data_IF_115805900845
#
_entry.id   IF_115805900845
#
_cell.length_a   1.000
_cell.length_b   1.000
_cell.length_c   1.000
_cell.angle_alpha   90.00
_cell.angle_beta   90.00
_cell.angle_gamma   90.00
#
_symmetry.space_group_name_H-M   'P 1'
#
loop_
_entity.id
_entity.type
_entity.pdbx_description
1 polymer ?
#
# COMPACT_ATOMS: atom_id res chain seq x y z
N UNK A 1 1.00 -8.54 -7.02
CA UNK A 1 2.60 -8.92 -6.03
C UNK A 1 2.41 -9.95 -4.91
N UNK A 2 3.99 -9.86 -4.00
CA UNK A 2 4.15 -10.69 -2.55
C UNK A 2 4.59 -10.07 -2.01
N UNK A 3 4.15 -10.30 -0.34
CA UNK A 3 5.12 -9.75 0.91
C UNK A 3 5.44 -10.44 1.38
N UNK A 4 6.79 -10.56 1.88
CA UNK A 4 6.90 -11.38 3.31
C UNK A 4 6.22 -11.00 4.66
N UNK A 5 4.93 -11.48 4.74
CA UNK A 5 4.10 -11.41 5.77
C UNK A 5 5.04 -11.10 7.32
N UNK A 6 4.64 -10.17 8.24
CA UNK A 6 5.85 -10.66 9.61
C UNK A 6 4.68 -10.40 10.49
N UNK A 7 3.43 -10.31 10.04
CA UNK A 7 2.70 -10.27 11.56
C UNK A 7 0.84 -10.90 10.89
N UNK A 8 0.28 -10.80 11.46
CA UNK A 8 -1.38 -10.71 11.03
C UNK A 8 -1.91 -9.26 10.71
N UNK A 9 -2.49 -9.20 9.75
CA UNK A 9 -3.04 -8.09 8.67
C UNK A 9 -1.83 -7.12 8.17
N UNK A 10 -1.36 -7.33 7.10
CA UNK A 10 -0.84 -6.20 6.15
C UNK A 10 -1.60 -5.45 5.11
N UNK A 11 -2.15 -3.95 5.50
CA UNK A 11 -3.15 -3.31 4.57
C UNK A 11 -2.12 -2.96 3.59
N UNK A 12 -2.48 -2.70 2.30
CA UNK A 12 -1.99 -1.70 1.07
C UNK A 12 -3.11 -1.72 0.84
N UNK A 13 -2.48 -0.11 0.20
CA UNK A 13 -3.51 1.39 0.16
C UNK A 13 -2.90 1.54 -1.51
N UNK A 14 -3.65 2.15 -2.42
CA UNK A 14 -2.90 2.89 -3.10
C UNK A 14 -3.88 4.36 -3.16
N UNK A 15 -2.96 5.20 -2.66
CA UNK A 15 -2.89 6.58 -2.59
C UNK A 15 -2.81 7.62 -2.91
N UNK A 16 -3.49 8.69 -3.57
CA UNK A 16 -3.09 9.73 -4.14
C UNK A 16 -3.17 10.89 -2.97
N UNK A 17 -2.03 12.05 -3.94
CA UNK A 17 -2.18 13.38 -2.52
C UNK A 17 -3.81 13.90 -2.04
N UNK A 18 -4.83 13.14 -2.36
CA UNK A 18 -6.17 13.80 -1.76
C UNK A 18 -7.12 12.88 -1.69
N UNK A 19 -6.71 11.47 -2.69
CA UNK A 19 -7.74 10.30 -2.69
C UNK A 19 -6.90 8.60 -2.16
N UNK A 20 -7.69 8.20 -1.29
CA UNK A 20 -7.66 6.85 -1.33
C UNK A 20 -8.34 5.93 -2.46
N UNK A 21 -7.41 5.69 -2.75
CA UNK A 21 -7.92 4.68 -4.48
C UNK A 21 -8.66 3.30 -4.04
N UNK A 22 -7.91 2.46 -3.32
CA UNK A 22 -8.18 1.53 -3.32
C UNK A 22 -7.67 0.94 -1.55
N UNK A 23 -8.30 -0.01 -1.36
CA UNK A 23 -7.61 -0.86 -0.08
C UNK A 23 -7.68 -2.69 -0.30
N UNK A 24 -6.72 -3.16 -0.20
CA UNK A 24 -6.49 -4.65 -0.01
C UNK A 24 -6.11 -5.08 1.41
N UNK A 25 -6.03 -6.46 1.84
CA UNK A 25 -5.56 -6.97 3.00
C UNK A 25 -4.66 -7.80 2.47
N UNK A 26 -3.39 -8.22 2.68
CA UNK A 26 -2.47 -9.26 2.15
C UNK A 26 -2.86 -10.73 2.91
N UNK A 27 -3.24 -11.55 1.94
CA UNK A 27 -3.77 -13.30 1.79
C UNK A 27 -2.60 -13.81 3.50
N UNK A 28 -2.82 -14.59 3.67
CA UNK A 28 -1.84 -16.06 4.81
C UNK A 28 -0.76 -16.02 3.87
N UNK A 29 -0.08 -16.42 2.40
CA UNK A 29 0.61 -15.98 1.98
C UNK A 29 1.75 -14.71 1.97
N UNK A 30 1.24 -13.82 2.34
CA UNK A 30 1.49 -12.48 2.02
C UNK A 30 1.37 -11.83 0.41
N UNK A 31 0.55 -13.04 -0.27
CA UNK A 31 0.21 -12.12 -1.80
C UNK A 31 -0.57 -10.98 -1.59
N UNK A 32 -0.80 -10.20 -2.53
CA UNK A 32 -1.97 -9.17 -2.69
C UNK A 32 -2.01 -9.28 -3.91
N UNK A 33 -3.15 -8.45 -4.68
CA UNK A 33 -3.38 -7.69 -5.85
C UNK A 33 -4.09 -6.73 -5.48
N UNK A 34 -3.92 -5.34 -6.38
CA UNK A 34 -4.93 -4.45 -5.87
C UNK A 34 -4.65 -3.55 -7.50
N UNK A 35 -6.39 -3.41 -7.85
CA UNK A 35 -6.80 -2.21 -8.91
C UNK A 35 -7.17 -0.91 -8.24
N UNK A 36 -7.10 -0.04 -8.89
CA UNK A 36 -7.99 1.07 -8.40
C UNK A 36 -8.25 2.04 -9.83
N UNK A 37 -9.20 2.15 -10.12
CA UNK A 37 -9.65 3.57 -10.61
C UNK A 37 -10.33 4.75 -10.62
N UNK A 38 -9.62 6.21 -10.65
CA UNK A 38 -10.17 7.09 -10.65
C UNK A 38 -10.58 8.18 -11.52
N UNK A 39 -12.09 8.86 -11.39
CA UNK A 39 -12.35 9.65 -12.51
C UNK A 39 -11.43 11.10 -12.44
N UNK A 40 -10.53 11.21 -12.20
CA UNK A 40 -9.93 12.63 -11.26
C UNK A 40 -8.66 12.66 -12.87
N UNK A 41 -8.86 13.62 -13.20
CA UNK A 41 -8.32 13.89 -14.54
C UNK A 41 -6.92 14.76 -14.39
N UNK A 42 -6.57 15.38 -13.47
CA UNK A 42 -5.57 16.01 -12.71
C UNK A 42 -4.41 14.75 -12.59
N UNK A 43 -3.31 15.24 -12.23
CA UNK A 43 -2.12 14.69 -11.77
C UNK A 43 -2.41 13.44 -10.69
N UNK A 44 -2.53 12.36 -11.68
CA UNK A 44 -2.26 11.00 -11.21
C UNK A 44 -1.09 10.53 -10.91
N UNK A 45 -0.43 11.14 -9.71
CA UNK A 45 0.64 10.93 -9.05
C UNK A 45 -0.13 9.77 -7.58
N UNK A 46 -0.07 8.57 -7.77
CA UNK A 46 -0.77 7.29 -7.06
C UNK A 46 0.73 6.79 -6.88
N UNK A 47 0.46 6.34 -5.09
CA UNK A 47 1.66 5.61 -3.83
C UNK A 47 0.45 4.30 -3.54
N UNK A 48 1.96 3.71 -3.89
CA UNK A 48 1.20 2.22 -3.39
C UNK A 48 1.89 2.08 -1.66
N UNK A 49 1.15 2.09 -0.95
CA UNK A 49 1.66 2.25 0.93
C UNK A 49 1.13 0.61 1.10
N UNK A 50 2.36 0.57 1.85
CA UNK A 50 2.14 -0.72 2.68
C UNK A 50 2.13 -0.17 3.99
N UNK A 51 0.85 -1.10 4.99
CA UNK A 51 0.80 -0.81 6.54
C UNK A 51 0.65 -2.19 7.23
N UNK A 52 2.27 -2.11 7.85
CA UNK A 52 2.55 -3.49 8.31
C UNK A 52 2.65 -3.22 10.15
N UNK A 53 3.07 -4.24 10.74
CA UNK A 53 3.47 -4.21 11.80
C UNK A 53 4.71 -5.39 12.56
N UNK A 54 5.01 -5.09 11.48
CA UNK A 54 6.57 -5.81 11.07
C UNK A 54 7.63 -5.73 12.67
N UNK A 55 7.97 -6.03 13.34
CA UNK A 55 8.53 -6.25 14.60
C UNK A 55 8.68 -4.54 15.58
N UNK A 56 6.96 -4.36 15.34
CA UNK A 56 6.79 -3.77 16.42
C UNK A 56 6.24 -4.33 17.76
N UNK A 57 6.39 -3.74 18.48
CA UNK A 57 6.03 -4.62 20.58
C UNK A 57 4.54 -4.38 20.31
N UNK A 58 4.84 -5.59 21.24
CA UNK A 58 2.90 -5.18 21.59
C UNK A 58 1.86 -4.17 21.95
N UNK A 59 2.81 -3.22 22.73
CA UNK A 59 2.10 -1.98 23.61
C UNK A 59 1.77 -0.73 22.06
N UNK A 60 2.46 -1.04 20.88
CA UNK A 60 2.08 -0.47 19.85
C UNK A 60 0.68 -0.85 19.23
N UNK A 61 0.07 -1.38 19.38
CA UNK A 61 -0.71 -1.82 18.71
C UNK A 61 -2.18 -1.31 17.97
N UNK A 62 -2.09 0.08 18.25
CA UNK A 62 -2.77 0.87 17.67
C UNK A 62 -1.70 1.46 16.42
N UNK A 63 -0.55 1.42 16.26
CA UNK A 63 0.88 2.00 15.48
C UNK A 63 0.65 0.48 13.73
N UNK A 64 1.21 1.30 13.06
CA UNK A 64 1.70 0.73 11.76
C UNK A 64 2.62 1.08 10.96
N UNK A 65 3.13 0.52 10.86
CA UNK A 65 4.89 0.96 10.13
C UNK A 65 4.44 1.31 8.44
N UNK A 66 4.50 2.37 8.23
CA UNK A 66 3.96 2.76 6.76
C UNK A 66 5.38 2.40 5.66
N UNK A 67 5.27 2.03 4.46
CA UNK A 67 6.32 1.79 3.57
C UNK A 67 5.90 2.65 2.37
N UNK A 68 6.02 3.73 1.71
CA UNK A 68 5.83 3.82 0.03
C UNK A 68 6.62 3.73 -1.13
N UNK A 69 5.78 3.28 -1.88
CA UNK A 69 6.04 3.04 -2.88
C UNK A 69 5.36 3.86 -4.05
N UNK A 70 6.33 5.06 -4.49
CA UNK A 70 5.55 5.60 -5.91
C UNK A 70 5.33 4.92 -7.08
N UNK A 71 4.31 4.60 -7.35
CA UNK A 71 3.62 4.10 -8.82
C UNK A 71 4.21 4.87 -10.06
N UNK A 72 4.97 4.22 -10.74
CA UNK A 72 5.52 5.09 -12.38
C UNK A 72 4.27 5.45 -13.09
N UNK A 73 4.48 6.09 -13.64
CA UNK A 73 2.93 6.63 -14.65
C UNK A 73 3.22 6.02 -15.86
N UNK A 74 4.16 4.91 -16.14
CA UNK A 74 3.90 4.21 -16.82
C UNK A 74 2.67 2.87 -16.98
N UNK A 75 2.38 2.68 -15.21
CA UNK A 75 1.77 1.70 -15.07
C UNK A 75 0.16 2.74 -14.98
N UNK A 76 0.03 3.60 -15.40
CA UNK A 76 -1.07 4.16 -15.24
C UNK A 76 -2.13 4.34 -16.31
N UNK A 77 -3.24 3.52 -16.18
CA UNK A 77 -3.90 3.60 -17.43
C UNK A 77 -4.95 4.72 -17.68
N UNK A 78 -5.15 5.86 -19.03
CA UNK A 78 -5.76 6.81 -18.99
C UNK A 78 -6.67 6.90 -19.84
N UNK A 79 -7.95 6.39 -19.57
CA UNK A 79 -9.06 6.49 -20.49
C UNK A 79 -9.86 5.26 -20.41
N UNK A 80 -10.91 4.81 -21.30
CA UNK A 80 -12.06 3.61 -21.01
C UNK A 80 -11.07 2.88 -22.03
N UNK A 81 -10.56 1.50 -21.58
CA UNK A 81 -9.82 0.45 -22.51
C UNK A 81 -8.17 0.39 -22.13
N UNK A 82 -7.74 1.78 -21.96
CA UNK A 82 -6.56 1.81 -21.59
C UNK A 82 -5.46 0.31 -20.82
N UNK A 83 -4.97 0.12 -21.41
CA UNK A 83 -4.29 -1.35 -20.72
C UNK A 83 -3.42 -0.59 -19.65
N UNK A 84 -3.44 -0.49 -18.51
CA UNK A 84 -1.84 -0.09 -17.68
C UNK A 84 -0.96 -1.66 -17.79
N UNK A 85 0.19 -1.53 -17.61
CA UNK A 85 1.11 -2.76 -17.03
C UNK A 85 0.40 -3.04 -15.99
N UNK A 86 0.90 -4.94 -15.45
CA UNK A 86 0.63 -4.71 -13.87
C UNK A 86 2.20 -4.50 -13.41
N UNK A 87 1.65 -3.70 -12.50
CA UNK A 87 3.05 -2.99 -11.92
C UNK A 87 3.79 -4.42 -10.79
N UNK A 88 4.78 -4.88 -10.69
CA UNK A 88 4.75 -6.05 -10.04
C UNK A 88 6.39 -5.66 -9.64
N UNK A 89 6.15 -5.48 -7.75
CA UNK A 89 7.24 -5.32 -7.38
C UNK A 89 8.17 -6.22 -6.60
N UNK A 90 7.72 -7.84 -7.23
CA UNK A 90 8.36 -8.74 -6.55
C UNK A 90 8.39 -9.54 -5.35
N UNK A 91 9.05 -9.63 -4.83
CA UNK A 91 9.16 -9.91 -2.93
C UNK A 91 9.66 -9.13 -2.38
N UNK A 92 8.34 -8.23 -1.34
CA UNK A 92 9.82 -7.49 -0.16
C UNK A 92 9.69 -7.89 1.14
N UNK A 93 10.98 -7.58 1.81
CA UNK A 93 10.61 -7.99 2.97
C UNK A 93 10.68 -6.90 4.13
N UNK A 94 9.72 -6.89 4.91
CA UNK A 94 9.21 -5.89 5.73
C UNK A 94 9.71 -5.68 6.99
N UNK A 95 10.40 -6.95 7.67
CA UNK A 95 11.16 -6.68 9.13
C UNK A 95 11.93 -5.64 9.26
N UNK A 96 12.59 -5.13 8.21
CA UNK A 96 13.54 -4.14 8.33
C UNK A 96 12.95 -2.40 7.25
N UNK A 97 11.79 -2.90 6.89
CA UNK A 97 11.54 -1.35 6.51
C UNK A 97 10.78 -1.00 7.17
N UNK A 98 10.89 0.38 7.44
CA UNK A 98 9.63 1.23 7.95
C UNK A 98 10.52 2.81 7.45
N UNK A 99 9.49 3.51 6.74
CA UNK A 99 9.42 4.77 6.44
C UNK A 99 9.45 5.89 7.23
N UNK A 100 8.03 5.31 7.85
CA UNK A 100 7.28 6.35 9.24
C UNK A 100 6.15 5.32 10.08
N UNK A 101 6.32 5.90 11.22
CA UNK A 101 5.49 5.07 12.00
C UNK A 101 4.15 5.85 12.07
N UNK A 102 2.82 5.39 11.64
CA UNK A 102 1.63 5.76 11.68
C UNK A 102 1.02 5.45 13.24
N UNK A 103 0.53 6.36 13.70
CA UNK A 103 -0.22 5.57 15.32
C UNK A 103 -1.40 6.11 14.94
N UNK A 104 -2.47 5.34 14.83
CA UNK A 104 -4.00 5.69 15.58
C UNK A 104 -3.69 6.57 16.63
N UNK A 105 -3.67 7.63 17.01
CA UNK A 105 -3.75 8.68 17.81
C UNK A 105 -5.46 8.69 17.87
N UNK A 106 -6.20 8.35 19.30
CA UNK A 106 -7.25 8.67 20.06
C UNK A 106 -6.91 10.42 20.01
N UNK A 107 -8.06 10.68 19.43
CA UNK A 107 -8.22 12.13 19.91
C UNK A 107 -9.23 12.32 20.56
N UNK A 108 -8.72 12.08 21.93
CA UNK A 108 -9.74 12.59 22.88
C UNK A 108 -11.18 13.56 23.25
#
# INVERSE_FOLDING_TARGET
MRVQKCGFMTRTLVVTPNDQLAEVITEESGTFDVEATTSQLTWLNPVLTILHRCNLTKYYYICYLKVEFPIPTKHIGRGRGAKAEPYNLGTLELKNRARDLSCMSFWF
#
